data_IF_290008840740
#
_entry.id   IF_290008840740
#
_cell.length_a   1.000
_cell.length_b   1.000
_cell.length_c   1.000
_cell.angle_alpha   90.00
_cell.angle_beta   90.00
_cell.angle_gamma   90.00
#
_symmetry.space_group_name_H-M   'P 1'
#
loop_
_entity.id
_entity.type
_entity.pdbx_description
1 polymer ?
#
# COMPACT_ATOMS: atom_id res chain seq x y z
N UNK A 1 16.32 -24.77 12.17
CA UNK A 1 17.48 -23.72 11.38
C UNK A 1 16.68 -23.71 9.98
N UNK A 2 16.28 -24.64 9.39
CA UNK A 2 15.88 -24.52 7.98
C UNK A 2 14.70 -23.85 7.86
N UNK A 3 13.58 -23.42 8.53
CA UNK A 3 12.18 -22.96 8.53
C UNK A 3 12.35 -21.47 8.35
N UNK A 4 13.53 -20.74 8.96
CA UNK A 4 13.98 -19.32 8.85
C UNK A 4 14.46 -19.12 6.83
N UNK A 5 15.21 -19.84 6.45
CA UNK A 5 15.82 -20.21 5.36
C UNK A 5 14.38 -19.83 4.54
N UNK A 6 13.46 -21.08 4.46
CA UNK A 6 12.38 -21.13 3.38
C UNK A 6 11.51 -19.62 3.58
N UNK A 7 11.62 -19.08 4.36
CA UNK A 7 10.68 -17.66 4.82
C UNK A 7 11.07 -16.71 3.96
N UNK A 8 12.66 -16.82 4.45
CA UNK A 8 13.43 -15.16 3.85
C UNK A 8 13.37 -15.66 2.15
N UNK A 9 13.62 -16.93 1.90
CA UNK A 9 13.57 -17.25 0.19
C UNK A 9 11.96 -16.42 -0.23
N UNK A 10 11.40 -17.20 0.23
CA UNK A 10 9.97 -16.42 0.19
C UNK A 10 9.43 -14.72 0.06
N UNK A 11 10.34 -14.47 1.08
CA UNK A 11 10.21 -12.81 0.85
C UNK A 11 11.04 -12.52 0.07
N UNK A 12 12.32 -12.83 0.04
CA UNK A 12 13.13 -12.17 -1.39
C UNK A 12 12.43 -12.61 -2.88
N UNK A 13 11.58 -13.90 -2.96
CA UNK A 13 10.52 -13.75 -4.07
C UNK A 13 9.30 -13.13 -4.63
N UNK A 14 9.36 -12.27 -3.12
CA UNK A 14 7.74 -11.29 -2.70
C UNK A 14 8.22 -10.02 -3.42
N UNK A 15 9.58 -9.74 -3.01
CA UNK A 15 10.16 -8.14 -3.36
C UNK A 15 10.20 -7.84 -4.66
N UNK A 16 11.36 -9.41 -5.31
CA UNK A 16 11.81 -9.36 -7.34
C UNK A 16 10.65 -9.36 -7.46
N UNK A 17 9.70 -10.49 -7.17
CA UNK A 17 7.97 -9.51 -7.73
C UNK A 17 7.46 -8.54 -7.94
N UNK A 18 7.57 -7.98 -7.02
CA UNK A 18 7.18 -6.39 -6.73
C UNK A 18 7.77 -5.44 -7.51
N UNK A 19 9.12 -5.59 -7.51
CA UNK A 19 9.93 -5.12 -8.23
C UNK A 19 9.76 -4.77 -10.10
N UNK A 20 9.62 -6.75 -10.53
CA UNK A 20 9.19 -6.71 -11.42
C UNK A 20 8.21 -6.22 -11.89
N UNK A 21 7.19 -6.26 -11.16
CA UNK A 21 5.57 -5.62 -11.68
C UNK A 21 5.82 -4.03 -11.63
N UNK A 22 6.44 -3.69 -10.88
CA UNK A 22 7.03 -2.02 -10.77
C UNK A 22 7.35 -1.76 -11.70
N UNK A 23 8.73 -2.57 -12.82
CA UNK A 23 9.05 -1.87 -14.02
C UNK A 23 8.10 -2.05 -15.14
N UNK A 24 7.21 -3.15 -14.96
CA UNK A 24 6.22 -3.83 -15.96
C UNK A 24 5.26 -2.40 -16.27
N UNK A 25 5.07 -1.99 -14.79
CA UNK A 25 3.67 -1.15 -14.58
C UNK A 25 4.08 0.42 -15.19
N UNK A 26 5.82 0.81 -14.74
CA UNK A 26 6.06 1.95 -15.04
C UNK A 26 6.53 1.89 -16.91
N UNK A 27 6.51 0.64 -17.64
CA UNK A 27 7.13 0.68 -18.69
C UNK A 27 6.13 0.17 -19.65
N UNK A 28 5.01 -0.49 -19.29
CA UNK A 28 3.87 -1.07 -20.11
C UNK A 28 2.76 -1.04 -19.88
N UNK A 29 2.61 0.60 -19.24
CA UNK A 29 0.65 0.64 -18.69
C UNK A 29 0.96 2.42 -19.77
N UNK A 30 0.28 2.51 -20.85
CA UNK A 30 -0.44 3.89 -21.44
C UNK A 30 -1.17 4.67 -20.43
N UNK A 31 -1.65 4.11 -19.60
CA UNK A 31 -2.42 4.92 -18.28
C UNK A 31 -1.44 5.30 -17.15
N UNK A 32 -1.61 6.76 -16.97
CA UNK A 32 -0.74 7.50 -16.08
C UNK A 32 -0.92 6.82 -14.40
N UNK A 33 -0.17 6.47 -14.06
CA UNK A 33 0.13 5.70 -12.62
C UNK A 33 -0.39 6.83 -11.42
N UNK A 34 -0.63 8.01 -11.45
CA UNK A 34 -1.16 9.35 -10.70
C UNK A 34 -3.36 8.75 -11.16
N UNK A 35 -3.37 8.74 -12.34
CA UNK A 35 -4.49 9.01 -12.86
C UNK A 35 -5.08 7.61 -12.32
N UNK A 36 -4.71 6.69 -12.26
CA UNK A 36 -5.03 5.09 -11.89
C UNK A 36 -5.59 5.53 -10.48
N UNK A 37 -4.68 6.06 -9.30
CA UNK A 37 -4.65 6.23 -8.21
C UNK A 37 -5.63 6.97 -7.65
N UNK A 38 -5.67 8.20 -8.59
CA UNK A 38 -7.19 8.93 -8.83
C UNK A 38 -8.07 8.49 -8.52
N UNK A 39 -8.37 7.73 -9.46
CA UNK A 39 -9.77 7.25 -9.67
C UNK A 39 -9.60 5.81 -9.45
N UNK A 40 -8.97 5.23 -8.45
CA UNK A 40 -9.28 4.00 -7.51
C UNK A 40 -9.55 4.64 -6.47
N UNK A 41 -9.55 5.86 -5.17
CA UNK A 41 -9.74 6.15 -4.29
C UNK A 41 -10.62 7.11 -4.67
N UNK A 42 -11.12 7.98 -5.89
CA UNK A 42 -12.10 9.22 -6.37
C UNK A 42 -12.70 9.54 -5.22
N UNK A 43 -13.78 9.84 -4.74
CA UNK A 43 -14.41 10.74 -3.46
C UNK A 43 -14.28 9.94 -1.95
N UNK A 44 -13.56 8.93 -1.96
CA UNK A 44 -13.86 8.27 -0.78
C UNK A 44 -12.46 8.48 0.25
N UNK A 45 -12.62 9.44 1.20
CA UNK A 45 -12.34 10.29 2.32
C UNK A 45 -11.49 8.88 3.40
N UNK A 46 -12.34 8.01 3.47
CA UNK A 46 -11.73 6.66 4.23
C UNK A 46 -10.60 5.90 2.90
N UNK A 47 -10.90 6.06 2.37
CA UNK A 47 -10.06 5.57 0.88
C UNK A 47 -8.63 6.04 1.00
N UNK A 48 -8.68 7.17 1.05
CA UNK A 48 -7.76 7.99 0.76
C UNK A 48 -7.11 8.05 2.49
N UNK A 49 -7.72 8.43 3.27
CA UNK A 49 -6.54 7.92 5.11
C UNK A 49 -6.31 6.75 5.18
N UNK A 50 -7.10 5.46 4.43
CA UNK A 50 -6.18 4.29 4.98
C UNK A 50 -5.30 4.24 3.72
N UNK A 51 -5.08 4.58 2.58
CA UNK A 51 -4.30 4.57 1.75
C UNK A 51 -2.94 4.79 2.56
N UNK A 52 -3.16 6.18 2.57
CA UNK A 52 -1.57 7.42 3.06
C UNK A 52 -1.19 6.83 4.18
N UNK A 53 -2.10 6.22 5.43
CA UNK A 53 -1.22 5.70 6.47
C UNK A 53 -0.82 4.18 6.83
N UNK A 54 -0.85 3.23 5.26
CA UNK A 54 -0.06 2.12 4.86
C UNK A 54 0.95 2.59 4.53
N UNK A 55 2.33 2.50 5.41
CA UNK A 55 3.76 2.39 5.49
C UNK A 55 4.49 1.06 5.59
N UNK A 56 4.00 -0.08 5.76
CA UNK A 56 5.25 -1.23 5.87
C UNK A 56 5.25 -1.82 7.39
N UNK A 57 4.49 -0.95 8.00
CA UNK A 57 5.09 -1.17 9.53
C UNK A 57 4.28 -1.67 10.53
N UNK A 58 2.82 -1.00 9.97
CA UNK A 58 1.59 -1.12 11.12
C UNK A 58 0.88 -2.22 10.36
N UNK A 59 0.03 -3.17 10.95
CA UNK A 59 -1.12 -3.76 11.08
C UNK A 59 -2.10 -3.45 10.82
N UNK A 60 -3.40 -4.31 10.03
CA UNK A 60 -4.34 -3.24 10.00
C UNK A 60 -5.17 -2.78 11.21
N UNK A 61 -5.27 -3.44 12.52
CA UNK A 61 -5.39 -2.88 13.55
C UNK A 61 -4.93 -2.11 14.47
N UNK A 62 -3.42 -1.49 14.04
CA UNK A 62 -2.85 -0.56 14.10
C UNK A 62 -3.22 0.53 13.96
N UNK A 63 -3.25 0.63 12.04
CA UNK A 63 -4.05 1.22 11.68
C UNK A 63 -5.06 1.69 11.95
N UNK A 64 -6.10 0.97 12.30
CA UNK A 64 -7.62 1.31 12.64
C UNK A 64 -7.48 2.04 14.08
N UNK A 65 -6.71 1.54 15.09
CA UNK A 65 -6.69 2.80 15.96
C UNK A 65 -6.39 3.94 15.60
N UNK A 66 -5.70 4.60 14.66
CA UNK A 66 -4.79 5.76 14.00
C UNK A 66 -5.88 6.34 13.38
N UNK A 67 -6.91 5.53 12.88
CA UNK A 67 -8.06 6.41 12.34
C UNK A 67 -9.82 5.91 12.75
N UNK A 68 -9.90 6.48 13.87
CA UNK A 68 -10.90 6.33 14.26
C UNK A 68 -12.51 6.36 13.49
N UNK A 69 -13.03 6.01 13.45
CA UNK A 69 -14.68 6.21 12.44
C UNK A 69 -14.19 5.63 11.23
N UNK A 70 -13.06 4.76 11.13
CA UNK A 70 -13.02 4.54 9.37
C UNK A 70 -13.35 3.28 9.50
N UNK A 71 -13.50 2.44 8.17
CA UNK A 71 -13.54 0.92 8.16
C UNK A 71 -12.53 0.34 7.51
N UNK A 72 -11.64 0.62 7.98
CA UNK A 72 -10.24 -0.32 7.57
C UNK A 72 -10.07 -1.21 6.64
N UNK A 73 -10.86 -2.02 7.45
CA UNK A 73 -10.43 -3.66 6.68
C UNK A 73 -11.20 -3.25 5.47
N UNK A 74 -12.33 -3.01 4.95
CA UNK A 74 -13.30 -2.77 3.48
C UNK A 74 -12.15 -1.83 3.07
N UNK A 75 -11.62 -0.71 3.49
CA UNK A 75 -10.77 -0.35 2.75
C UNK A 75 -9.47 -0.98 1.76
N UNK A 76 -9.11 -1.34 3.36
CA UNK A 76 -7.52 -2.36 2.74
C UNK A 76 -8.21 -3.32 1.47
N UNK A 77 -9.46 -4.38 1.79
CA UNK A 77 -9.43 -5.18 1.13
C UNK A 77 -9.85 -4.61 -0.36
N UNK A 78 -10.75 -3.53 -0.30
CA UNK A 78 -10.53 -2.57 -1.87
C UNK A 78 -9.23 -2.57 -2.28
N UNK A 79 -8.12 -1.24 -1.64
CA UNK A 79 -7.07 -1.65 -2.48
C UNK A 79 -5.83 -2.61 -2.65
N UNK A 80 -6.17 -3.37 -1.79
CA UNK A 80 -5.52 -4.60 -2.35
C UNK A 80 -6.13 -5.51 -3.40
N UNK A 81 -7.36 -5.21 -3.53
CA UNK A 81 -7.89 -6.18 -4.93
C UNK A 81 -7.72 -5.50 -6.17
N UNK A 82 -7.21 -3.84 -5.16
CA UNK A 82 -7.19 -2.59 -6.91
C UNK A 82 -5.67 -3.01 -7.00
N UNK A 83 -4.58 -3.83 -6.74
CA UNK A 83 -3.19 -3.67 -6.47
C UNK A 83 -1.90 -2.45 -5.82
N UNK A 84 -2.96 -1.59 -4.91
CA UNK A 84 -2.04 -0.44 -4.63
C UNK A 84 -1.81 -0.94 -3.24
N UNK A 85 -2.01 -1.62 -2.70
CA UNK A 85 -1.16 -2.32 -1.47
C UNK A 85 -1.30 -3.87 -1.78
N UNK A 86 -0.02 -4.48 -1.08
CA UNK A 86 -0.08 -5.97 -0.10
C UNK A 86 0.19 -5.83 1.11
N UNK A 87 -0.10 -7.42 1.13
CA UNK A 87 0.19 -7.95 2.70
C UNK A 87 1.15 -8.40 2.63
N UNK A 88 1.92 -8.38 3.68
CA UNK A 88 3.29 -8.86 4.15
C UNK A 88 3.37 -9.96 4.82
N UNK A 89 3.66 -10.66 5.04
CA UNK A 89 4.17 -11.66 6.36
C UNK A 89 5.38 -11.01 6.71
N UNK A 90 4.99 -11.10 8.63
CA UNK A 90 6.35 -10.45 9.39
C UNK A 90 6.71 -11.74 10.37
N UNK A 91 7.75 -12.19 10.28
CA UNK A 91 7.75 -13.10 11.68
C UNK A 91 7.51 -12.68 12.81
N UNK A 92 6.96 -13.33 13.71
CA UNK A 92 6.41 -13.33 15.02
C UNK A 92 5.35 -12.52 15.86
N UNK A 93 4.85 -11.39 13.88
CA UNK A 93 3.52 -10.45 14.21
C UNK A 93 2.65 -11.08 13.36
N UNK A 94 1.45 -10.21 13.30
CA UNK A 94 -0.23 -9.49 12.33
C UNK A 94 0.66 -9.45 11.00
N UNK A 95 0.03 -9.94 10.24
CA UNK A 95 0.42 -9.09 8.51
C UNK A 95 0.51 -7.50 8.84
N UNK A 96 1.07 -7.17 7.68
CA UNK A 96 1.65 -5.47 7.31
C UNK A 96 1.17 -4.79 6.09
N UNK A 97 0.73 -3.89 6.12
CA UNK A 97 0.56 -3.41 4.62
C UNK A 97 1.63 -2.79 4.12
N UNK A 98 1.87 -2.73 2.54
CA UNK A 98 2.96 -1.87 2.34
C UNK A 98 2.34 -1.33 1.21
N UNK A 99 2.37 -0.46 0.11
CA UNK A 99 2.40 0.31 -0.99
C UNK A 99 3.16 -0.37 -1.74
N UNK A 100 2.92 -0.80 -2.93
CA UNK A 100 4.03 -1.05 -4.01
C UNK A 100 5.13 -0.27 -4.40
N UNK A 101 6.30 -0.82 -4.65
CA UNK A 101 7.40 0.35 -4.96
C UNK A 101 7.18 1.14 -6.16
N UNK A 102 6.88 1.18 -7.18
CA UNK A 102 6.43 2.40 -8.13
C UNK A 102 5.65 3.73 -7.23
N UNK A 103 4.76 3.17 -6.08
CA UNK A 103 3.53 4.40 -5.81
C UNK A 103 5.04 4.61 -4.63
N UNK A 104 5.65 4.70 -4.14
CA UNK A 104 7.36 5.26 -3.55
C UNK A 104 8.04 6.02 -4.34
N UNK A 105 8.42 5.48 -5.54
CA UNK A 105 9.17 6.18 -6.62
C UNK A 105 8.77 7.27 -6.96
N UNK A 106 7.20 7.36 -7.47
CA UNK A 106 6.33 8.56 -8.12
C UNK A 106 6.26 9.33 -6.97
N UNK A 107 6.19 9.34 -5.35
CA UNK A 107 5.85 10.15 -4.63
C UNK A 107 4.48 10.04 -4.55
N UNK A 108 3.88 9.27 -4.96
CA UNK A 108 2.05 8.77 -5.13
C UNK A 108 1.24 9.32 -3.46
N UNK A 109 2.02 9.10 -2.17
CA UNK A 109 1.57 9.79 -0.75
C UNK A 109 1.36 11.16 -1.21
N UNK A 110 2.45 12.09 -1.72
CA UNK A 110 2.63 13.46 -1.28
C UNK A 110 1.55 14.02 -2.61
N UNK A 111 1.05 13.10 -3.94
CA UNK A 111 0.30 13.87 -4.60
C UNK A 111 -1.16 13.44 -4.44
N UNK A 112 -1.66 12.70 -3.78
CA UNK A 112 -2.97 12.08 -2.91
C UNK A 112 -3.03 13.09 -1.92
N UNK A 113 -1.70 13.24 -1.04
CA UNK A 113 -2.16 14.83 0.32
C UNK A 113 -2.68 15.78 -0.80
N UNK A 114 -2.17 16.33 -1.76
CA UNK A 114 -2.04 17.28 -2.71
C UNK A 114 -3.52 17.80 -3.21
N UNK A 115 -4.04 16.52 -4.11
CA UNK A 115 -5.11 16.34 -4.86
C UNK A 115 -6.74 16.50 -3.77
N UNK A 116 -6.33 15.31 -2.28
CA UNK A 116 -7.40 15.85 -1.44
C UNK A 116 -6.89 16.79 0.11
N UNK A 117 -5.86 17.48 -0.20
CA UNK A 117 -6.14 19.09 0.51
C UNK A 117 -5.68 18.40 1.98
N UNK A 118 -4.86 17.49 2.22
CA UNK A 118 -4.23 16.80 3.33
C UNK A 118 -3.18 17.76 3.83
N UNK A 119 -2.88 18.43 4.67
CA UNK A 119 -1.79 19.01 5.37
C UNK A 119 -1.43 18.36 6.19
N UNK A 120 -0.38 18.07 6.38
CA UNK A 120 0.63 17.23 7.46
C UNK A 120 0.11 17.84 8.57
N UNK A 121 -0.97 17.85 9.52
CA UNK A 121 -1.05 18.56 10.99
C UNK A 121 -0.18 17.59 11.51
N UNK A 122 1.43 18.27 12.29
CA UNK A 122 1.77 18.04 12.88
C UNK A 122 1.36 16.36 14.30
#
# INVERSE_FOLDING_TARGET
MEKNTHKEIVNIKREVKDLRETVDFLLLRPDNPIEYVTHVLGRSEDRVRVFLAINGRDSLREIAKKLPGVNVPRCSKYLEKKKLIYKLDVPGRSFVYRKPHWAHVLNIDEIVREDYGITNDE
#
